data_IF_461965331731
#
_entry.id   IF_461965331731
#
_cell.length_a   1.000
_cell.length_b   1.000
_cell.length_c   1.000
_cell.angle_alpha   90.00
_cell.angle_beta   90.00
_cell.angle_gamma   90.00
#
_symmetry.space_group_name_H-M   'P 1'
#
loop_
_entity.id
_entity.type
_entity.pdbx_description
1 polymer ?
#
# COMPACT_ATOMS: atom_id res chain seq x y z
N UNK A 1 -2.41 28.76 -12.30
CA UNK A 1 -2.62 27.23 -13.29
C UNK A 1 -2.02 27.46 -14.24
N UNK A 2 -1.12 26.91 -14.65
CA UNK A 2 -0.88 26.50 -16.39
C UNK A 2 -1.72 26.07 -17.09
N UNK A 3 -1.86 25.78 -18.32
CA UNK A 3 -3.10 24.90 -19.20
C UNK A 3 -2.30 23.22 -19.47
N UNK A 4 -2.99 22.39 -18.53
CA UNK A 4 -2.58 21.10 -18.57
C UNK A 4 -2.47 20.53 -20.39
N UNK A 5 -2.90 21.15 -20.97
CA UNK A 5 -2.80 21.04 -22.69
C UNK A 5 -1.40 21.58 -23.04
N UNK A 6 -0.77 21.99 -22.56
CA UNK A 6 0.48 22.36 -22.97
C UNK A 6 1.59 21.67 -21.96
N UNK A 7 1.44 21.01 -20.60
CA UNK A 7 2.72 20.28 -19.59
C UNK A 7 3.13 19.16 -20.65
N UNK A 8 4.06 19.66 -20.92
CA UNK A 8 5.05 18.47 -21.36
C UNK A 8 4.88 16.73 -20.61
N UNK A 9 4.58 17.47 -19.39
CA UNK A 9 4.19 16.12 -18.49
C UNK A 9 3.15 15.35 -18.91
N UNK A 10 2.43 15.93 -19.51
CA UNK A 10 0.40 15.32 -19.75
C UNK A 10 0.75 14.76 -20.85
N UNK A 11 1.86 14.95 -21.53
CA UNK A 11 2.31 14.58 -23.26
C UNK A 11 1.41 13.25 -23.50
N UNK A 12 1.67 11.91 -23.16
CA UNK A 12 1.06 10.83 -23.06
C UNK A 12 -0.20 10.80 -22.34
N UNK A 13 -0.92 11.33 -21.72
CA UNK A 13 -2.13 11.34 -21.23
C UNK A 13 -3.24 12.14 -22.21
N UNK A 14 -2.39 13.04 -22.83
CA UNK A 14 -3.26 14.39 -24.00
C UNK A 14 -3.16 13.15 -25.19
N UNK A 15 -2.04 12.32 -25.27
CA UNK A 15 -2.08 11.67 -26.60
C UNK A 15 -3.27 10.36 -26.75
N UNK A 16 -3.46 9.76 -25.77
CA UNK A 16 -4.78 8.68 -25.20
C UNK A 16 -5.93 9.82 -25.64
N UNK A 17 -5.88 10.74 -24.64
CA UNK A 17 -7.36 11.10 -25.05
C UNK A 17 -7.70 11.70 -26.69
N UNK A 18 -6.43 12.05 -27.09
CA UNK A 18 -6.63 12.12 -28.78
C UNK A 18 -6.39 10.86 -29.61
N UNK A 19 -6.73 9.76 -29.14
CA UNK A 19 -6.94 8.24 -29.22
C UNK A 19 -5.69 7.50 -30.01
N UNK A 20 -4.48 7.98 -29.59
CA UNK A 20 -3.28 6.84 -29.34
C UNK A 20 -3.65 5.74 -28.25
N UNK A 21 -3.30 4.81 -28.81
CA UNK A 21 -2.98 3.80 -28.22
C UNK A 21 -1.96 3.06 -27.34
N UNK A 22 -2.62 3.03 -25.89
CA UNK A 22 -2.28 2.91 -24.50
C UNK A 22 -0.85 2.00 -24.69
N UNK A 23 -0.94 0.62 -25.88
CA UNK A 23 -0.09 0.01 -26.08
C UNK A 23 1.57 1.01 -26.59
N UNK A 24 0.90 1.71 -27.44
CA UNK A 24 2.10 2.26 -28.25
C UNK A 24 3.04 2.66 -27.11
N UNK A 25 3.15 3.57 -26.18
CA UNK A 25 3.87 3.37 -24.99
C UNK A 25 4.42 2.81 -24.02
N UNK A 26 4.10 1.51 -24.24
CA UNK A 26 4.67 0.23 -23.33
C UNK A 26 5.77 0.26 -23.56
N UNK A 27 6.74 0.02 -22.79
CA UNK A 27 8.48 0.29 -22.99
C UNK A 27 9.20 1.25 -23.11
N UNK A 28 8.48 2.14 -23.23
CA UNK A 28 8.82 3.87 -23.45
C UNK A 28 9.23 4.50 -22.56
N UNK A 29 9.65 5.90 -22.88
CA UNK A 29 9.79 7.04 -21.90
C UNK A 29 8.91 7.16 -20.87
N UNK A 30 7.34 6.86 -21.75
CA UNK A 30 6.32 7.24 -20.57
C UNK A 30 5.80 5.83 -19.61
N UNK A 31 6.48 4.95 -20.18
CA UNK A 31 6.01 3.72 -19.05
C UNK A 31 6.76 3.52 -18.24
N UNK A 32 6.02 4.03 -16.55
CA UNK A 32 6.46 3.63 -15.18
C UNK A 32 7.66 3.05 -15.32
N UNK A 33 7.03 2.13 -15.32
CA UNK A 33 7.52 0.06 -15.48
C UNK A 33 8.98 0.07 -16.30
N UNK A 34 9.13 0.64 -17.28
CA UNK A 34 10.04 0.32 -17.83
C UNK A 34 11.11 1.42 -17.23
N UNK A 35 11.07 2.59 -17.11
CA UNK A 35 11.72 3.25 -16.21
C UNK A 35 12.11 2.80 -14.67
N UNK A 36 11.43 2.36 -14.16
CA UNK A 36 11.62 2.20 -12.95
C UNK A 36 12.35 0.97 -12.40
N UNK A 37 12.04 -0.22 -13.64
CA UNK A 37 13.07 -1.25 -13.85
C UNK A 37 14.27 -1.00 -13.97
N UNK A 38 15.26 0.16 -14.52
CA UNK A 38 16.10 0.96 -14.93
C UNK A 38 16.93 1.16 -13.92
N UNK A 39 16.10 1.16 -12.61
CA UNK A 39 17.28 1.80 -11.19
C UNK A 39 17.15 0.57 -10.22
N UNK A 40 18.33 0.35 -10.08
CA UNK A 40 18.82 -0.63 -8.97
C UNK A 40 18.64 0.20 -7.71
N UNK A 41 17.83 -0.68 -6.77
CA UNK A 41 17.93 -0.49 -5.21
C UNK A 41 18.90 0.00 -4.38
N UNK A 42 20.11 -0.95 -5.03
CA UNK A 42 21.48 -1.11 -4.28
C UNK A 42 22.79 -0.05 -4.86
N UNK A 43 22.37 0.80 -6.15
CA UNK A 43 23.04 1.65 -6.99
C UNK A 43 22.23 3.11 -7.35
N UNK A 44 21.58 3.25 -6.23
CA UNK A 44 20.79 4.53 -6.71
C UNK A 44 21.71 5.40 -5.89
N UNK A 45 22.57 6.40 -6.37
CA UNK A 45 23.13 7.44 -6.25
C UNK A 45 22.57 8.79 -6.65
N UNK A 46 23.51 9.99 -6.40
CA UNK A 46 22.86 11.17 -6.68
C UNK A 46 22.86 11.27 -7.94
N UNK A 47 23.54 10.72 -9.22
CA UNK A 47 23.17 10.50 -10.69
C UNK A 47 22.29 10.17 -10.94
N UNK A 48 22.01 9.10 -10.56
CA UNK A 48 20.95 8.36 -10.79
C UNK A 48 19.60 9.29 -10.55
N UNK A 49 19.47 9.95 -9.33
CA UNK A 49 18.16 10.63 -9.25
C UNK A 49 17.83 11.59 -10.31
N UNK A 50 19.30 12.24 -11.03
CA UNK A 50 19.06 13.48 -11.75
C UNK A 50 18.91 13.40 -13.59
N UNK A 51 19.19 12.02 -13.66
CA UNK A 51 19.37 11.71 -15.29
C UNK A 51 17.75 10.45 -15.44
N UNK A 52 16.91 11.03 -14.36
CA UNK A 52 15.58 10.44 -14.79
C UNK A 52 14.62 10.95 -15.81
N UNK A 53 13.37 10.40 -16.27
CA UNK A 53 12.59 11.40 -17.29
C UNK A 53 11.69 11.80 -16.09
N UNK A 54 11.60 12.88 -15.19
CA UNK A 54 10.74 12.63 -13.97
C UNK A 54 9.68 13.84 -14.69
N UNK A 55 9.84 14.40 -15.45
CA UNK A 55 9.15 15.52 -16.59
C UNK A 55 8.07 15.03 -17.68
N UNK A 56 8.26 13.36 -17.24
CA UNK A 56 7.75 12.79 -18.24
C UNK A 56 6.13 12.14 -17.65
N UNK A 57 5.81 12.57 -15.89
CA UNK A 57 5.32 11.52 -15.39
C UNK A 57 4.21 12.55 -14.44
N UNK A 58 3.11 12.51 -13.97
CA UNK A 58 2.31 13.93 -13.66
C UNK A 58 3.13 14.11 -12.38
N UNK A 59 3.34 15.39 -11.51
CA UNK A 59 3.67 15.61 -10.14
C UNK A 59 5.17 15.32 -10.20
N UNK A 60 6.24 14.49 -11.44
CA UNK A 60 7.25 14.07 -11.16
C UNK A 60 8.56 15.53 -10.59
N UNK A 61 8.21 16.14 -11.25
CA UNK A 61 9.47 17.57 -10.57
C UNK A 61 9.70 17.38 -8.98
N UNK A 62 7.60 17.70 -8.72
CA UNK A 62 7.70 17.51 -7.27
C UNK A 62 7.96 16.30 -6.43
N UNK A 63 7.81 14.79 -7.19
CA UNK A 63 8.54 13.80 -6.47
C UNK A 63 10.07 13.86 -6.46
N UNK A 64 10.66 14.30 -7.30
CA UNK A 64 11.89 14.37 -7.46
C UNK A 64 12.48 15.59 -6.21
N UNK A 65 11.81 16.61 -6.66
CA UNK A 65 12.66 17.43 -5.14
C UNK A 65 12.28 16.47 -3.78
N UNK A 66 11.01 16.08 -3.83
CA UNK A 66 10.89 15.34 -2.46
C UNK A 66 11.77 13.98 -1.94
N UNK A 67 12.14 13.65 -3.21
CA UNK A 67 13.50 12.40 -2.84
C UNK A 67 14.56 12.96 -2.45
N UNK A 68 15.03 14.26 -3.47
CA UNK A 68 15.87 14.85 -2.83
C UNK A 68 16.17 15.42 -1.33
N UNK A 69 15.20 15.98 -1.15
CA UNK A 69 15.07 16.71 0.11
C UNK A 69 15.08 15.36 1.18
N UNK A 70 14.92 14.07 0.89
CA UNK A 70 14.78 13.20 2.08
C UNK A 70 16.26 12.89 1.88
N UNK A 71 17.30 12.80 0.90
CA UNK A 71 18.49 12.21 0.97
C UNK A 71 19.45 13.59 1.63
N UNK A 72 19.14 14.77 1.28
CA UNK A 72 20.33 15.98 1.83
C UNK A 72 20.15 15.76 3.18
N UNK A 73 19.12 15.26 4.34
CA UNK A 73 18.69 14.59 5.71
C UNK A 73 18.78 16.10 6.16
N UNK A 74 18.97 17.39 5.33
CA UNK A 74 18.38 18.54 5.66
C UNK A 74 17.42 19.33 5.10
N UNK A 75 16.36 19.14 5.70
CA UNK A 75 14.58 19.34 5.79
C UNK A 75 13.74 18.71 6.51
N UNK A 76 12.42 19.05 6.39
CA UNK A 76 11.34 18.90 7.13
C UNK A 76 10.98 17.69 6.31
N UNK A 77 11.54 16.08 6.57
CA UNK A 77 10.91 15.17 5.85
C UNK A 77 9.59 14.82 5.87
N UNK A 78 8.56 14.95 6.89
CA UNK A 78 7.67 15.14 7.28
C UNK A 78 6.63 15.85 6.03
N UNK A 79 7.52 17.48 5.40
CA UNK A 79 6.92 17.12 3.97
C UNK A 79 7.30 16.90 3.09
N UNK A 80 8.64 16.44 2.65
CA UNK A 80 8.62 15.49 1.95
C UNK A 80 8.13 14.22 1.80
N UNK A 81 7.59 13.46 2.40
CA UNK A 81 7.45 12.06 2.53
C UNK A 81 5.47 12.92 3.11
N UNK A 82 5.26 13.93 2.92
CA UNK A 82 3.77 14.29 2.82
C UNK A 82 3.39 14.74 1.59
N UNK A 83 4.58 15.07 0.55
CA UNK A 83 3.77 14.84 -0.83
C UNK A 83 4.31 14.10 -1.57
N UNK A 84 4.93 12.47 -1.15
CA UNK A 84 4.62 11.87 -1.81
C UNK A 84 3.53 11.03 -1.25
N UNK A 85 2.96 10.67 -0.25
CA UNK A 85 1.57 10.26 0.07
C UNK A 85 0.79 10.83 0.19
N UNK A 86 0.92 12.33 -0.57
CA UNK A 86 -0.52 13.03 -0.78
C UNK A 86 -0.91 13.01 -1.81
N UNK A 87 0.14 12.46 -2.78
CA UNK A 87 0.26 12.07 -4.22
C UNK A 87 -0.32 10.42 -4.54
N UNK A 88 -0.07 10.41 -3.52
CA UNK A 88 -1.07 8.27 -3.61
C UNK A 88 -2.31 9.22 -2.74
N UNK A 89 -3.10 9.49 -2.12
CA UNK A 89 -3.76 10.33 -1.48
C UNK A 89 -5.17 10.69 -2.51
N UNK A 90 -4.63 12.07 -3.51
CA UNK A 90 -5.21 12.44 -4.98
C UNK A 90 -5.37 11.34 -5.68
N UNK A 91 -4.55 10.26 -5.63
CA UNK A 91 -4.88 9.13 -7.04
C UNK A 91 -3.76 9.73 -8.19
N UNK A 92 -3.04 10.36 -8.06
CA UNK A 92 -1.90 10.47 -8.69
C UNK A 92 -0.53 10.02 -8.55
N UNK A 93 -0.42 9.22 -8.26
CA UNK A 93 0.58 7.75 -8.07
C UNK A 93 1.94 7.30 -8.76
N UNK A 94 1.74 7.65 -10.17
CA UNK A 94 3.08 7.68 -11.18
C UNK A 94 4.65 8.04 -10.35
N UNK A 95 4.04 8.97 -10.30
CA UNK A 95 5.86 9.73 -9.59
C UNK A 95 5.76 9.50 -8.41
N UNK A 96 5.39 9.35 -7.38
CA UNK A 96 5.59 8.40 -5.94
C UNK A 96 6.09 7.36 -6.70
N UNK A 97 5.00 6.36 -7.37
CA UNK A 97 5.76 4.91 -7.66
C UNK A 97 7.45 5.17 -8.42
N UNK A 98 7.81 5.85 -9.08
CA UNK A 98 9.37 6.05 -9.48
C UNK A 98 10.46 6.44 -8.45
N UNK A 99 9.75 6.85 -7.05
CA UNK A 99 10.58 7.24 -5.74
C UNK A 99 10.96 5.88 -5.33
N UNK A 100 9.92 4.83 -5.15
CA UNK A 100 10.08 3.45 -4.17
C UNK A 100 11.60 2.95 -4.42
N UNK A 101 12.15 2.96 -5.06
CA UNK A 101 13.69 2.25 -5.30
C UNK A 101 14.67 3.41 -4.55
N UNK A 102 14.23 4.43 -4.58
CA UNK A 102 15.09 5.71 -3.49
C UNK A 102 14.81 5.88 -1.87
N UNK A 103 13.05 5.31 -1.89
CA UNK A 103 12.56 5.55 -0.50
C UNK A 103 12.96 3.55 -0.17
N UNK A 104 13.27 3.00 -0.70
CA UNK A 104 13.69 1.64 0.23
C UNK A 104 15.08 1.90 0.62
N UNK A 105 16.13 2.20 0.06
CA UNK A 105 17.60 2.86 0.19
C UNK A 105 17.66 3.22 1.38
N UNK A 106 16.46 4.67 1.34
CA UNK A 106 16.41 5.37 2.36
C UNK A 106 16.32 4.54 3.57
N UNK A 107 15.37 3.26 3.58
CA UNK A 107 14.68 3.12 5.00
C UNK A 107 15.13 1.99 5.51
N UNK A 108 16.21 1.32 4.30
CA UNK A 108 17.57 0.08 4.45
C UNK A 108 18.46 0.69 5.21
N UNK A 109 18.55 2.18 5.05
CA UNK A 109 19.85 2.53 5.98
C UNK A 109 19.89 2.56 7.68
N UNK A 110 20.51 2.53 8.10
CA UNK A 110 19.89 2.51 9.90
C UNK A 110 20.74 3.28 10.62
N UNK A 111 21.57 4.14 9.56
CA UNK A 111 21.76 5.09 10.33
C UNK A 111 20.74 6.81 9.41
N UNK A 112 20.23 6.71 9.13
CA UNK A 112 19.39 7.32 7.85
C UNK A 112 18.35 8.12 8.74
N UNK A 113 18.00 9.41 9.19
CA UNK A 113 16.98 9.89 10.26
C UNK A 113 15.71 9.38 9.64
N UNK A 114 15.27 9.53 8.37
CA UNK A 114 14.22 9.05 7.92
C UNK A 114 13.82 8.16 7.79
N UNK A 115 14.41 6.98 7.73
CA UNK A 115 14.27 5.70 7.41
C UNK A 115 13.04 4.90 7.56
N UNK A 116 12.35 5.05 8.77
CA UNK A 116 11.19 4.71 9.22
C UNK A 116 9.97 5.22 8.13
N UNK A 117 10.05 6.77 8.29
CA UNK A 117 8.72 7.61 7.41
C UNK A 117 8.83 7.09 5.93
N UNK A 118 10.78 6.29 5.17
CA UNK A 118 10.66 6.11 4.21
C UNK A 118 9.85 4.88 4.13
N UNK A 119 10.08 3.89 4.96
CA UNK A 119 9.70 2.32 5.05
C UNK A 119 8.31 2.51 5.17
N UNK A 120 7.26 3.51 6.01
CA UNK A 120 5.97 3.54 5.64
C UNK A 120 4.94 4.05 4.42
N UNK A 121 5.93 4.88 3.53
CA UNK A 121 5.64 5.66 2.67
C UNK A 121 5.78 4.86 1.23
N UNK A 122 6.79 3.30 1.10
CA UNK A 122 7.19 3.01 0.46
C UNK A 122 5.82 1.98 -0.34
N UNK A 123 5.48 1.87 0.34
CA UNK A 123 3.98 0.84 -0.02
C UNK A 123 3.01 1.71 -0.58
N UNK A 124 2.95 2.95 -0.53
CA UNK A 124 1.66 3.25 -0.94
C UNK A 124 1.42 3.40 -2.37
N UNK A 125 1.60 3.74 -3.33
CA UNK A 125 2.10 3.65 -4.69
C UNK A 125 1.46 2.18 -5.23
N UNK A 126 2.37 1.50 -4.60
CA UNK A 126 1.84 -0.50 -4.82
C UNK A 126 0.28 -0.50 -4.26
N UNK A 127 -0.64 0.13 -4.18
CA UNK A 127 -1.95 -0.45 -3.48
C UNK A 127 -3.07 0.45 -4.48
N UNK A 128 -4.24 -0.42 -4.77
CA UNK A 128 -5.17 0.00 -6.30
C UNK A 128 -5.88 1.46 -5.97
N UNK A 129 -6.35 1.40 -4.30
CA UNK A 129 -6.67 2.90 -3.78
C UNK A 129 -6.46 2.84 -2.52
N UNK A 130 -6.10 3.86 -2.44
CA UNK A 130 -4.77 4.18 -0.72
C UNK A 130 -5.88 4.70 0.30
N UNK A 131 -6.87 4.60 -0.24
CA UNK A 131 -7.95 5.17 0.89
C UNK A 131 -9.35 4.57 1.20
N UNK A 132 -9.81 4.55 2.29
CA UNK A 132 -11.03 4.31 2.56
C UNK A 132 -12.25 2.81 2.13
N UNK A 133 -11.74 2.32 1.39
CA UNK A 133 -12.62 1.18 0.99
C UNK A 133 -12.41 -0.53 1.82
N UNK A 134 -13.27 -0.83 2.67
CA UNK A 134 -13.25 -1.42 3.81
C UNK A 134 -13.68 -2.79 3.45
N UNK A 135 -14.20 -2.76 2.24
CA UNK A 135 -15.23 -4.04 1.93
C UNK A 135 -14.41 -5.79 1.64
N UNK A 136 -14.78 -6.64 1.47
CA UNK A 136 -13.96 -8.11 1.69
C UNK A 136 -13.98 -8.42 0.58
N UNK A 137 -14.15 -7.60 -1.11
CA UNK A 137 -13.52 -7.90 -2.49
C UNK A 137 -12.54 -6.92 -2.46
N UNK A 138 -12.24 -5.51 -1.73
CA UNK A 138 -11.26 -4.80 -2.02
C UNK A 138 -10.17 -4.24 -1.22
N UNK A 139 -10.03 -4.60 0.21
CA UNK A 139 -9.60 -3.93 1.31
C UNK A 139 -7.97 -4.68 0.98
N UNK A 140 -7.83 -5.50 0.60
CA UNK A 140 -6.19 -6.92 0.27
C UNK A 140 -5.97 -7.01 -1.33
N UNK A 141 -7.04 -6.12 -1.72
CA UNK A 141 -6.81 -6.76 -3.54
C UNK A 141 -5.93 -6.08 -3.41
N UNK A 142 -5.18 -6.87 -5.17
CA UNK A 142 -4.07 -6.55 -5.88
C UNK A 142 -4.83 -7.25 -7.04
N UNK A 143 -5.39 -6.29 -8.10
CA UNK A 143 -5.53 -6.55 -9.35
C UNK A 143 -4.84 -7.09 -10.00
N UNK A 144 -4.66 -8.11 -10.85
CA UNK A 144 -3.53 -8.85 -11.62
C UNK A 144 -3.40 -7.83 -12.72
N UNK A 145 -2.43 -6.73 -12.78
CA UNK A 145 -1.87 -6.02 -14.12
C UNK A 145 -3.14 -5.73 -15.18
N UNK A 146 -2.67 -5.09 -16.13
CA UNK A 146 -3.46 -4.63 -17.25
C UNK A 146 -4.39 -5.72 -18.32
N UNK A 147 -5.15 -5.75 -18.08
CA UNK A 147 -6.55 -6.03 -19.26
C UNK A 147 -6.22 -5.65 -20.62
N UNK A 148 -5.85 -6.16 -21.62
CA UNK A 148 -5.21 -6.23 -22.76
C UNK A 148 -6.86 -5.41 -23.89
N UNK A 149 -7.73 -4.51 -23.15
CA UNK A 149 -8.26 -3.61 -23.85
C UNK A 149 -8.30 -2.13 -23.35
N UNK A 150 -8.06 -1.26 -23.48
CA UNK A 150 -8.10 0.34 -23.73
C UNK A 150 -7.35 0.86 -22.16
N UNK A 151 -7.77 0.32 -20.83
CA UNK A 151 -7.07 0.63 -19.60
C UNK A 151 -7.71 -0.86 -18.60
N UNK A 152 -6.33 -0.65 -17.52
CA UNK A 152 -6.23 -1.87 -16.89
C UNK A 152 -7.39 -1.97 -15.76
N UNK A 153 -7.64 -3.36 -15.15
CA UNK A 153 -8.52 -3.49 -14.11
C UNK A 153 -8.44 -1.91 -13.00
N UNK A 154 -7.38 -1.40 -12.43
CA UNK A 154 -7.33 -0.08 -11.74
C UNK A 154 -7.92 1.31 -12.38
N UNK A 155 -8.20 1.29 -13.76
CA UNK A 155 -8.38 2.40 -14.65
C UNK A 155 -7.30 3.74 -14.75
N UNK A 156 -7.82 4.65 -14.38
CA UNK A 156 -6.84 5.83 -14.60
C UNK A 156 -6.78 6.73 -13.23
N UNK A 157 -5.87 7.29 -13.40
CA UNK A 157 -5.30 8.21 -11.66
C UNK A 157 -6.28 9.17 -12.65
N UNK A 158 -6.27 10.28 -11.34
CA UNK A 158 -7.06 11.77 -11.67
C UNK A 158 -6.61 12.58 -12.77
N UNK A 159 -4.82 12.27 -13.12
CA UNK A 159 -4.29 13.13 -14.06
C UNK A 159 -4.16 12.25 -15.43
N UNK A 160 -5.29 11.29 -15.62
CA UNK A 160 -5.17 10.55 -16.80
C UNK A 160 -4.33 9.24 -16.96
N UNK A 161 -3.39 9.31 -16.42
CA UNK A 161 -2.05 8.50 -16.17
C UNK A 161 -2.82 6.83 -16.02
N UNK A 162 -2.07 5.70 -16.09
CA UNK A 162 -2.68 4.24 -16.57
C UNK A 162 -2.22 4.24 -14.84
N UNK A 163 -3.43 3.50 -13.71
CA UNK A 163 -3.05 3.64 -12.78
C UNK A 163 -2.48 2.31 -12.61
N UNK A 164 -2.54 0.93 -12.84
CA UNK A 164 -1.87 0.01 -12.82
C UNK A 164 -0.59 0.16 -13.57
N UNK A 165 -0.35 0.98 -14.31
CA UNK A 165 1.19 0.79 -14.59
C UNK A 165 1.89 1.59 -13.37
N UNK A 166 1.34 2.68 -12.95
CA UNK A 166 2.03 3.11 -11.72
C UNK A 166 2.11 1.91 -10.53
N UNK A 167 0.79 1.30 -10.37
CA UNK A 167 0.65 0.30 -9.12
C UNK A 167 1.82 -0.94 -9.91
N UNK A 168 2.03 -1.43 -10.83
CA UNK A 168 2.93 -2.64 -11.23
C UNK A 168 4.20 -2.27 -11.27
N UNK A 169 4.78 -0.98 -11.01
CA UNK A 169 5.94 -0.32 -11.25
C UNK A 169 6.33 -0.57 -9.41
N UNK A 170 5.83 0.25 -8.96
CA UNK A 170 5.83 0.57 -7.36
C UNK A 170 5.96 -1.23 -6.68
N UNK A 171 4.99 -2.35 -7.43
CA UNK A 171 5.44 -3.68 -6.45
C UNK A 171 6.59 -4.09 -7.33
N UNK A 172 6.73 -3.95 -8.35
CA UNK A 172 8.33 -4.39 -8.92
C UNK A 172 9.28 -4.13 -8.54
N UNK A 173 9.58 -3.15 -8.47
CA UNK A 173 10.73 -2.12 -7.33
C UNK A 173 10.77 -2.53 -5.88
N UNK A 174 9.10 -3.10 -5.08
CA UNK A 174 9.84 -3.85 -4.10
C UNK A 174 10.05 -4.72 -3.97
N UNK A 175 9.23 -5.49 -5.18
CA UNK A 175 9.79 -7.25 -5.51
C UNK A 175 11.40 -7.17 -5.66
N UNK A 176 11.84 -6.46 -6.31
CA UNK A 176 13.16 -6.07 -6.71
C UNK A 176 14.29 -5.62 -5.50
N UNK A 177 13.77 -4.73 -4.52
CA UNK A 177 14.45 -4.46 -3.26
C UNK A 177 13.97 -5.43 -2.22
N UNK A 178 13.22 -6.45 -2.20
CA UNK A 178 12.94 -7.33 -1.37
C UNK A 178 14.10 -8.35 -0.12
N UNK A 179 15.54 -8.50 -1.06
CA UNK A 179 16.61 -8.73 -0.44
C UNK A 179 16.67 -7.54 0.61
N UNK A 180 16.95 -6.28 0.30
CA UNK A 180 16.90 -4.97 1.34
C UNK A 180 16.12 -5.20 2.39
N UNK A 181 14.60 -5.62 2.46
CA UNK A 181 14.21 -5.69 3.05
C UNK A 181 13.23 -6.17 4.13
N UNK A 182 13.86 -7.53 3.79
CA UNK A 182 13.74 -8.68 4.73
C UNK A 182 14.34 -8.45 5.80
N UNK A 183 15.49 -7.85 6.26
CA UNK A 183 16.53 -8.40 7.63
C UNK A 183 15.40 -7.12 8.16
N UNK A 184 14.86 -6.28 7.40
CA UNK A 184 14.11 -5.20 8.31
C UNK A 184 12.86 -5.99 9.42
N UNK A 185 12.38 -7.00 9.14
CA UNK A 185 11.41 -7.86 9.79
C UNK A 185 11.92 -8.15 11.16
N UNK A 186 13.29 -8.42 11.49
CA UNK A 186 14.10 -8.53 12.46
C UNK A 186 14.71 -7.34 12.93
N UNK A 187 14.34 -5.90 12.87
CA UNK A 187 14.80 -4.62 13.37
C UNK A 187 13.83 -4.81 14.76
N UNK A 188 14.60 -4.37 15.38
CA UNK A 188 14.70 -3.81 17.09
C UNK A 188 13.34 -3.04 17.37
N UNK A 189 12.76 -2.36 16.71
CA UNK A 189 11.34 -0.99 16.38
C UNK A 189 10.18 -2.03 16.01
N UNK A 190 9.20 -2.22 16.98
CA UNK A 190 8.47 -3.22 16.20
C UNK A 190 7.51 -2.35 15.05
N UNK A 191 7.28 -1.07 15.21
CA UNK A 191 6.93 -0.11 14.43
C UNK A 191 7.95 -0.22 12.56
N UNK A 192 8.76 -0.84 12.60
CA UNK A 192 9.54 -1.13 11.39
C UNK A 192 8.88 -2.35 11.02
N UNK A 193 9.11 -3.49 11.93
CA UNK A 193 8.76 -5.17 11.88
C UNK A 193 7.52 -4.73 11.38
N UNK A 194 6.27 -3.83 11.47
CA UNK A 194 5.21 -3.70 11.11
C UNK A 194 5.34 -2.83 9.70
N UNK A 195 6.04 -2.22 9.24
CA UNK A 195 5.94 -1.37 7.75
C UNK A 195 6.68 -2.49 6.93
N UNK A 196 7.84 -2.82 7.48
CA UNK A 196 8.77 -4.22 6.60
C UNK A 196 7.47 -4.88 6.26
N UNK A 197 6.58 -5.93 7.34
CA UNK A 197 5.32 -6.64 6.47
C UNK A 197 4.68 -6.32 6.20
N UNK A 198 4.16 -4.62 5.97
CA UNK A 198 3.41 -3.85 5.25
C UNK A 198 3.79 -3.98 3.62
N UNK A 199 5.36 -3.41 3.75
CA UNK A 199 5.77 -3.34 2.30
C UNK A 199 5.84 -4.43 1.48
N UNK A 200 6.57 -5.44 2.52
CA UNK A 200 6.52 -6.72 1.47
C UNK A 200 5.01 -7.29 0.84
N UNK A 201 4.25 -7.44 1.88
CA UNK A 201 2.76 -8.05 1.21
C UNK A 201 3.00 -7.84 -0.49
N UNK A 202 3.04 -6.21 -0.83
CA UNK A 202 3.01 -5.71 -2.18
C UNK A 202 3.80 -6.45 -3.10
N UNK A 203 4.80 -6.89 -2.17
CA UNK A 203 5.50 -7.74 -3.82
C UNK A 203 5.19 -8.58 -4.80
N UNK A 204 4.59 -8.00 -6.04
CA UNK A 204 4.29 -8.67 -7.12
C UNK A 204 4.28 -10.24 -7.33
N UNK A 205 5.61 -10.80 -6.59
CA UNK A 205 5.68 -12.43 -6.93
C UNK A 205 7.02 -12.76 -5.20
N UNK A 206 5.56 -12.59 -4.04
CA UNK A 206 6.49 -12.70 -2.69
C UNK A 206 7.18 -14.03 -2.27
N UNK A 207 6.92 -14.69 -3.73
CA UNK A 207 7.27 -16.50 -3.70
C UNK A 207 6.83 -16.70 -2.44
N UNK A 208 8.22 -18.00 -2.45
CA UNK A 208 8.43 -18.96 -1.18
C UNK A 208 9.62 -18.23 0.27
N UNK A 209 10.32 -17.02 -0.36
CA UNK A 209 11.26 -16.65 0.40
C UNK A 209 10.27 -15.33 1.14
N UNK A 210 9.52 -14.30 1.31
CA UNK A 210 8.44 -13.33 1.84
C UNK A 210 8.04 -14.11 3.02
N UNK A 211 7.04 -15.24 2.13
CA UNK A 211 5.89 -15.91 3.19
C UNK A 211 6.83 -17.02 4.16
N UNK A 212 8.25 -17.19 4.18
CA UNK A 212 8.85 -17.92 4.81
C UNK A 212 9.74 -17.56 5.71
N UNK A 213 9.78 -15.95 5.68
CA UNK A 213 10.30 -14.93 6.42
C UNK A 213 8.95 -14.29 7.28
N UNK A 214 7.86 -14.19 7.12
CA UNK A 214 6.67 -13.66 7.32
C UNK A 214 6.52 -15.12 8.39
N UNK A 215 6.07 -16.62 8.26
CA UNK A 215 6.01 -17.50 8.88
C UNK A 215 7.22 -17.50 10.09
N UNK A 216 8.29 -17.47 10.02
CA UNK A 216 9.63 -17.58 10.18
C UNK A 216 9.73 -16.34 11.71
N UNK A 217 9.02 -15.37 11.25
CA UNK A 217 9.19 -14.05 11.80
C UNK A 217 7.81 -14.26 13.05
N UNK A 218 6.65 -14.53 12.62
CA UNK A 218 5.52 -14.98 13.36
C UNK A 218 5.78 -15.78 14.56
N UNK A 219 6.66 -16.82 13.97
CA UNK A 219 6.97 -18.32 15.46
C UNK A 219 7.71 -17.34 16.54
N UNK A 220 8.55 -16.23 16.10
CA UNK A 220 9.07 -15.81 17.53
C UNK A 220 9.13 -14.74 17.81
N UNK A 221 7.55 -13.51 17.48
CA UNK A 221 7.67 -12.78 17.86
C UNK A 221 6.40 -12.62 18.99
N UNK A 222 6.43 -11.71 19.97
CA UNK A 222 5.84 -11.38 21.08
C UNK A 222 4.62 -10.51 21.08
N UNK A 223 5.09 -9.12 20.12
CA UNK A 223 4.24 -7.99 19.93
C UNK A 223 2.72 -7.96 19.10
N UNK A 224 1.87 -7.92 20.24
CA UNK A 224 0.24 -8.46 18.98
C UNK A 224 -0.26 -7.49 18.28
N UNK A 225 0.32 -6.12 17.96
CA UNK A 225 0.56 -5.98 16.97
C UNK A 225 1.42 -6.26 15.54
N UNK A 226 2.34 -6.67 15.54
CA UNK A 226 3.50 -7.68 14.87
C UNK A 226 2.94 -8.60 14.47
N UNK A 227 2.15 -9.47 14.88
CA UNK A 227 1.82 -10.53 15.27
C UNK A 227 0.50 -9.96 14.49
N UNK A 228 -0.34 -9.48 14.45
CA UNK A 228 -1.68 -8.73 13.52
C UNK A 228 -1.44 -8.41 12.39
N UNK A 229 0.04 -7.44 12.06
CA UNK A 229 0.65 -7.01 10.92
C UNK A 229 0.89 -8.68 10.22
N UNK A 230 1.49 -9.21 10.43
CA UNK A 230 1.89 -10.11 9.98
C UNK A 230 1.38 -11.19 9.16
N UNK A 231 -0.02 -11.31 9.67
CA UNK A 231 -1.10 -11.82 9.72
C UNK A 231 -1.61 -11.40 8.78
N UNK A 232 -2.10 -9.97 8.82
CA UNK A 232 -2.82 -9.18 7.55
C UNK A 232 -1.84 -9.54 6.32
N UNK A 233 -0.35 -9.19 6.33
CA UNK A 233 0.56 -9.18 5.30
C UNK A 233 0.31 -10.69 4.80
N UNK A 234 0.30 -11.73 5.43
CA UNK A 234 -0.14 -13.16 4.56
C UNK A 234 -1.69 -13.12 4.14
N UNK A 235 -2.68 -12.38 4.53
CA UNK A 235 -3.57 -12.44 4.26
C UNK A 235 -3.22 -11.69 2.77
N UNK A 236 -2.93 -10.43 2.90
CA UNK A 236 -2.36 -9.73 1.62
C UNK A 236 -2.10 -10.58 0.48
N UNK A 237 -0.82 -11.06 0.81
CA UNK A 237 -0.24 -12.23 -0.26
C UNK A 237 -0.98 -13.36 -0.74
N UNK A 238 -1.74 -13.67 0.19
CA UNK A 238 -2.63 -14.77 -0.14
C UNK A 238 -3.69 -14.85 -1.03
N UNK A 239 -4.38 -13.53 -0.79
CA UNK A 239 -5.16 -12.87 -1.87
C UNK A 239 -4.58 -12.99 -3.35
N UNK A 240 -3.53 -12.08 -3.37
CA UNK A 240 -2.79 -12.07 -4.81
C UNK A 240 -2.21 -13.41 -5.31
N UNK A 241 -2.37 -14.16 -4.69
CA UNK A 241 -1.23 -15.65 -4.78
C UNK A 241 -2.01 -16.63 -3.81
N UNK A 242 -3.35 -17.18 -4.68
CA UNK A 242 -3.92 -18.34 -3.64
C UNK A 242 -3.39 -19.06 -3.13
N UNK A 243 -3.11 -19.41 -2.13
CA UNK A 243 -2.30 -20.65 -1.14
C UNK A 243 -3.25 -21.17 -0.15
N UNK A 244 -3.97 -22.27 -0.46
CA UNK A 244 -4.60 -23.25 0.93
C UNK A 244 -4.22 -23.10 1.88
N UNK A 245 -3.23 -23.35 2.00
CA UNK A 245 -2.95 -23.51 3.83
C UNK A 245 -2.69 -22.46 4.42
N UNK A 246 -2.43 -21.27 3.71
CA UNK A 246 -2.74 -20.08 4.21
C UNK A 246 -3.63 -19.54 4.58
N UNK A 247 -4.60 -19.94 3.63
CA UNK A 247 -6.65 -19.53 4.03
C UNK A 247 -6.96 -20.38 5.12
N UNK A 248 -6.38 -21.88 5.54
CA UNK A 248 -6.80 -22.72 6.45
C UNK A 248 -6.02 -21.91 7.72
N UNK A 249 -5.00 -21.58 7.54
CA UNK A 249 -3.79 -21.39 9.01
C UNK A 249 -4.37 -20.19 9.57
N UNK A 250 -5.01 -18.94 8.64
CA UNK A 250 -5.81 -17.49 8.78
C UNK A 250 -7.26 -18.02 9.65
N UNK A 251 -8.14 -18.53 9.07
CA UNK A 251 -8.94 -19.05 9.95
C UNK A 251 -9.11 -19.82 11.05
N UNK A 252 -7.80 -20.55 11.51
CA UNK A 252 -7.44 -21.30 13.02
C UNK A 252 -7.23 -19.92 13.30
N UNK A 253 -6.45 -19.35 13.07
CA UNK A 253 -5.72 -18.33 13.87
C UNK A 253 -7.26 -17.31 14.64
N UNK A 254 -7.96 -16.83 13.49
CA UNK A 254 -8.98 -16.15 14.82
C UNK A 254 -10.25 -16.79 15.33
N UNK A 255 -9.97 -17.95 15.33
CA UNK A 255 -10.71 -18.99 15.95
C UNK A 255 -10.23 -19.48 17.28
N UNK A 256 -8.71 -19.25 17.77
CA UNK A 256 -7.87 -19.69 18.51
C UNK A 256 -7.82 -18.75 19.73
N UNK A 257 -8.66 -19.15 20.83
CA UNK A 257 -8.92 -18.31 21.89
C UNK A 257 -7.63 -18.00 23.14
N UNK A 258 -6.62 -18.51 22.26
CA UNK A 258 -5.40 -18.00 22.99
C UNK A 258 -4.36 -17.36 22.67
N UNK A 259 -4.54 -16.73 21.15
CA UNK A 259 -4.32 -15.66 20.58
C UNK A 259 -4.85 -14.24 21.02
N UNK A 260 -3.76 -13.43 21.21
CA UNK A 260 -4.34 -12.08 20.81
C UNK A 260 -5.50 -11.64 20.78
N UNK A 261 -6.04 -10.65 21.37
CA UNK A 261 -7.35 -10.16 20.54
C UNK A 261 -7.17 -9.46 19.25
N UNK A 262 -5.84 -8.53 19.05
CA UNK A 262 -5.50 -8.15 17.77
C UNK A 262 -4.78 -9.03 16.57
N UNK A 263 -4.51 -10.16 17.01
CA UNK A 263 -4.00 -11.13 15.92
C UNK A 263 -5.73 -11.87 15.76
N UNK A 264 -6.42 -11.78 16.70
CA UNK A 264 -7.92 -12.57 16.06
C UNK A 264 -8.69 -11.61 15.01
N UNK A 265 -8.68 -10.59 15.37
CA UNK A 265 -9.10 -9.36 14.72
C UNK A 265 -8.75 -9.60 13.34
N UNK A 266 -7.10 -9.22 13.21
CA UNK A 266 -6.70 -9.60 11.63
C UNK A 266 -6.76 -10.26 11.19
N UNK A 267 -6.80 -12.01 11.47
CA UNK A 267 -7.10 -12.81 10.93
C UNK A 267 -8.44 -12.68 10.41
N UNK A 268 -9.49 -12.55 11.58
CA UNK A 268 -10.88 -12.41 11.13
C UNK A 268 -10.89 -11.50 9.55
N UNK A 269 -10.77 -10.40 9.80
CA UNK A 269 -10.74 -9.63 8.22
C UNK A 269 -10.00 -10.12 7.11
N UNK A 270 -8.79 -10.45 7.39
CA UNK A 270 -8.09 -11.57 6.77
C UNK A 270 -8.49 -12.20 5.76
N UNK A 271 -9.31 -13.54 6.81
CA UNK A 271 -10.16 -14.39 6.32
C UNK A 271 -11.51 -13.90 5.38
N UNK A 272 -12.30 -13.17 6.11
CA UNK A 272 -13.51 -12.47 5.12
C UNK A 272 -12.71 -11.82 3.84
N UNK A 273 -11.62 -11.50 4.06
CA UNK A 273 -11.34 -11.04 2.39
C UNK A 273 -10.87 -12.03 1.74
N UNK A 274 -10.41 -13.57 1.89
CA UNK A 274 -9.80 -14.64 1.54
C UNK A 274 -10.91 -15.51 0.94
N UNK A 275 -12.65 -15.38 1.04
CA UNK A 275 -13.64 -16.09 0.34
C UNK A 275 -14.77 -15.39 0.67
N UNK A 276 -15.49 -16.00 -0.32
CA UNK A 276 -16.92 -15.57 -0.75
C UNK A 276 -18.22 -16.44 0.57
N UNK A 277 -17.37 -16.94 1.38
CA UNK A 277 -18.27 -17.58 2.51
C UNK A 277 -18.58 -17.18 3.63
N UNK A 278 -19.96 -17.11 3.69
CA UNK A 278 -21.03 -16.15 5.09
C UNK A 278 -20.11 -15.97 6.27
N UNK A 279 -20.26 -14.82 6.64
CA UNK A 279 -19.63 -14.88 7.88
C UNK A 279 -19.89 -15.71 9.27
N UNK A 280 -19.64 -17.06 9.68
CA UNK A 280 -20.13 -17.59 10.56
C UNK A 280 -21.26 -16.43 11.61
N UNK A 281 -21.97 -17.11 12.73
CA UNK A 281 -22.35 -15.75 13.70
C UNK A 281 -21.27 -15.76 14.72
N UNK A 282 -20.80 -17.12 15.84
CA UNK A 282 -19.55 -16.98 16.30
C UNK A 282 -18.72 -15.74 15.96
N UNK A 283 -18.33 -15.90 14.51
CA UNK A 283 -17.12 -14.71 13.80
C UNK A 283 -17.87 -13.08 14.39
N UNK A 284 -19.17 -13.16 14.12
CA UNK A 284 -20.07 -12.04 14.16
C UNK A 284 -19.41 -11.14 15.85
N UNK A 285 -20.41 -12.42 16.95
CA UNK A 285 -20.00 -12.34 18.08
C UNK A 285 -18.73 -12.02 18.31
N UNK A 286 -17.44 -12.95 17.91
CA UNK A 286 -16.27 -12.35 18.18
C UNK A 286 -15.74 -11.20 17.96
N UNK A 287 -15.89 -10.76 16.93
CA UNK A 287 -15.74 -9.12 16.06
C UNK A 287 -16.66 -7.85 17.42
N UNK A 288 -17.81 -8.20 17.83
CA UNK A 288 -18.53 -7.17 18.06
C UNK A 288 -17.72 -6.87 19.88
N UNK A 289 -17.56 -8.68 20.29
CA UNK A 289 -16.74 -8.51 21.70
C UNK A 289 -15.43 -7.63 21.71
N UNK A 290 -14.94 -8.20 20.63
CA UNK A 290 -13.10 -7.95 20.39
C UNK A 290 -12.66 -6.27 19.80
N UNK A 291 -13.67 -6.11 18.91
CA UNK A 291 -13.50 -4.19 18.14
C UNK A 291 -13.96 -3.42 19.32
N UNK A 292 -13.06 -3.55 20.41
CA UNK A 292 -13.64 -2.33 21.23
C UNK A 292 -13.26 -0.65 20.89
N UNK A 293 -13.41 0.30 21.11
CA UNK A 293 -13.09 1.49 20.12
C UNK A 293 -11.47 1.51 20.81
N UNK A 294 -11.40 1.56 21.45
CA UNK A 294 -10.10 1.67 22.80
C UNK A 294 -9.08 0.43 21.43
N UNK A 295 -9.17 -0.49 21.37
CA UNK A 295 -8.52 -1.06 19.97
C UNK A 295 -8.57 -1.05 18.65
N UNK A 296 -9.90 -0.54 18.78
CA UNK A 296 -9.46 -0.14 17.04
C UNK A 296 -8.39 1.30 17.19
N UNK A 297 -8.62 2.23 18.03
CA UNK A 297 -7.75 2.82 17.98
C UNK A 297 -5.86 2.08 17.80
N UNK A 298 -5.67 1.49 18.72
CA UNK A 298 -4.55 1.32 19.17
C UNK A 298 -4.30 0.87 17.66
N UNK A 299 -5.17 -0.22 17.35
CA UNK A 299 -4.65 -0.87 15.92
C UNK A 299 -4.72 -0.18 14.66
N UNK A 300 -5.02 1.43 14.62
CA UNK A 300 -4.67 2.24 13.66
C UNK A 300 -2.93 2.15 13.25
N UNK A 301 -2.28 2.03 14.43
CA UNK A 301 -0.24 1.24 14.07
C UNK A 301 -0.64 0.55 13.20
N UNK A 302 -1.63 -0.12 12.80
CA UNK A 302 -1.58 -0.64 11.45
C UNK A 302 -1.60 0.00 10.14
N UNK A 303 -1.04 -0.16 9.00
CA UNK A 303 -0.84 1.02 7.93
C UNK A 303 -2.17 0.51 7.41
N UNK A 304 -2.48 -0.84 7.51
CA UNK A 304 -3.91 -1.07 6.54
C UNK A 304 -5.06 -0.80 7.68
N UNK A 305 -4.97 -0.41 8.77
CA UNK A 305 -5.92 -0.08 9.20
C UNK A 305 -6.30 1.25 9.51
N UNK A 306 -4.91 2.13 9.50
CA UNK A 306 -4.59 3.55 9.46
C UNK A 306 -5.06 4.37 7.74
N UNK A 307 -5.35 3.61 6.95
CA UNK A 307 -5.42 3.99 5.55
C UNK A 307 -6.91 4.02 5.50
N UNK A 308 -7.73 3.32 6.46
CA UNK A 308 -9.32 3.52 6.37
C UNK A 308 -9.73 4.52 7.27
N UNK A 309 -8.57 4.29 8.44
CA UNK A 309 -9.44 5.94 8.80
C UNK A 309 -9.49 7.02 8.61
N UNK A 310 -10.85 7.59 9.05
CA UNK A 310 -11.53 9.25 8.90
C UNK A 310 -12.12 9.52 9.50
N UNK A 311 -13.15 9.28 10.37
CA UNK A 311 -13.91 10.26 11.19
C UNK A 311 -14.34 8.85 12.17
N UNK A 312 -13.87 7.75 11.53
CA UNK A 312 -13.98 6.69 12.46
C UNK A 312 -12.50 5.42 12.47
N UNK A 313 -11.79 4.46 13.44
CA UNK A 313 -11.37 3.88 13.47
C UNK A 313 -11.34 3.20 12.09
N UNK A 314 -10.28 2.50 11.32
CA UNK A 314 -10.35 1.96 10.46
C UNK A 314 -10.96 0.13 10.86
N UNK A 315 -10.45 -0.02 12.29
CA UNK A 315 -11.25 -1.61 12.69
C UNK A 315 -12.75 -1.77 12.30
N UNK A 316 -13.31 -0.86 13.34
CA UNK A 316 -14.65 -0.56 13.23
C UNK A 316 -15.46 -0.23 11.86
N UNK A 317 -14.35 0.35 11.02
CA UNK A 317 -15.11 0.57 9.36
C UNK A 317 -15.00 -0.71 8.76
N UNK A 318 -14.02 -1.84 9.12
CA UNK A 318 -14.26 -2.99 8.80
C UNK A 318 -14.96 -4.06 9.49
N UNK A 319 -15.13 -3.72 10.55
CA UNK A 319 -16.17 -4.75 10.96
C UNK A 319 -17.54 -4.23 10.53
N UNK A 320 -17.96 -2.70 10.35
CA UNK A 320 -19.36 -2.91 9.96
C UNK A 320 -19.12 -3.06 8.32
N UNK A 321 -18.57 -2.82 7.56
CA UNK A 321 -18.89 -3.10 5.93
C UNK A 321 -18.52 -4.40 6.08
N UNK A 322 -17.51 -4.93 6.64
CA UNK A 322 -17.97 -6.62 6.42
C UNK A 322 -18.90 -7.68 6.78
N UNK A 323 -19.27 -7.19 8.15
CA UNK A 323 -19.85 -8.50 8.96
C UNK A 323 -21.60 -7.23 9.30
N UNK A 324 -21.38 -6.40 9.03
CA UNK A 324 -22.91 -5.50 9.49
C UNK A 324 -23.05 -4.55 8.31
N UNK A 325 -23.19 -4.80 7.06
CA UNK A 325 -23.38 -4.00 5.94
C UNK A 325 -24.39 -3.16 6.12
N UNK A 326 -25.42 -3.95 6.59
CA UNK A 326 -26.72 -3.00 6.80
C UNK A 326 -26.58 -1.91 7.85
N UNK A 327 -25.38 -1.73 8.74
CA UNK A 327 -25.75 -0.60 9.62
C UNK A 327 -24.92 0.47 8.90
N UNK A 328 -25.58 1.87 8.82
CA UNK A 328 -25.41 3.03 8.40
C UNK A 328 -24.24 3.73 8.51
N UNK A 329 -23.95 4.33 7.18
CA UNK A 329 -22.24 5.19 7.63
C UNK A 329 -22.88 5.96 8.41
N UNK A 330 -22.07 6.28 10.09
CA UNK A 330 -21.78 7.06 10.81
C UNK A 330 -22.13 8.43 10.01
N UNK A 331 -22.63 9.58 10.49
CA UNK A 331 -22.97 10.89 9.81
C UNK A 331 -21.21 11.45 9.76
N UNK A 332 -20.93 11.54 8.17
CA UNK A 332 -19.56 12.13 7.84
C UNK A 332 -20.42 13.90 8.56
N UNK A 333 -20.01 14.70 9.44
CA UNK A 333 -20.17 16.01 9.59
C UNK A 333 -19.98 16.90 7.34
N UNK A 334 -21.55 16.68 6.68
CA UNK A 334 -21.17 16.97 5.69
C UNK A 334 -20.92 18.61 5.69
N UNK A 335 -19.43 18.77 5.09
CA UNK A 335 -19.87 20.56 5.81
C UNK A 335 -20.66 21.51 4.42
N UNK A 336 -21.20 20.60 3.94
CA UNK A 336 -22.35 21.26 2.84
C UNK A 336 -23.72 20.86 3.30
N UNK A 337 -23.93 20.07 4.16
CA UNK A 337 -25.11 19.80 4.48
C UNK A 337 -26.26 21.35 4.89
N UNK A 338 -27.57 22.24 3.94
CA UNK A 338 -27.44 23.25 4.63
C UNK A 338 -28.50 22.69 6.43
N UNK A 339 -28.12 23.84 7.05
CA UNK A 339 -28.27 23.99 8.71
C UNK A 339 -29.96 24.00 8.41
N UNK A 340 -30.33 23.93 9.26
CA UNK A 340 -32.46 23.73 9.37
C UNK A 340 -32.88 25.15 9.96
#
# INVERSE_FOLDING_TARGET
MGDWRTDPTFAMCRALVDGADLASFAGGPFDIRAVTTTIRPEATDGAVLDDLPWGNFPHGEDAREAVRLLRTKDGSARNAMGVLIGMCADDSRAAAALAVPFLIRIATDPHHPHRTAALGGLAAPARARYFGVASRAEFLLHRPGPRHDDYDDYGVEVTGYPAGWSVAAARAAITAGTPLLLPLLDDSDPAVRIDASYALATATAPGRTVRAAFATRFAKEQDPMVLAALVLATAETTRAHPHRSATKWIREMWQDRAQAPEVRLAAAIGWLCLTDEPAPDTLHTTADVLATEERARAMNALPWMAALGSNEPGLLRCVRRMLHPEEPEPYSDDPWAPWP
#
